data_IF_982502615381
#
_entry.id   IF_982502615381
#
_cell.length_a   1.000
_cell.length_b   1.000
_cell.length_c   1.000
_cell.angle_alpha   90.00
_cell.angle_beta   90.00
_cell.angle_gamma   90.00
#
_symmetry.space_group_name_H-M   'P 1'
#
loop_
_entity.id
_entity.type
_entity.pdbx_description
1 polymer ?
#
# COMPACT_ATOMS: atom_id res chain seq x y z
N UNK A 1 -2.78 -14.71 19.45
CA UNK A 1 -3.64 -15.99 18.35
C UNK A 1 -4.94 -16.71 19.11
N UNK A 2 -6.18 -16.69 17.90
CA UNK A 2 -6.88 -17.66 18.37
C UNK A 2 -7.34 -18.02 16.60
N UNK A 3 -7.99 -19.29 16.59
CA UNK A 3 -7.79 -19.60 15.00
C UNK A 3 -9.81 -19.35 14.93
N UNK A 4 -9.28 -18.63 13.80
CA UNK A 4 -11.07 -18.67 13.39
C UNK A 4 -11.84 -19.40 12.22
N UNK A 5 -12.88 -19.87 13.48
CA UNK A 5 -13.80 -21.12 12.43
C UNK A 5 -14.46 -20.89 11.56
N UNK A 6 -14.00 -21.23 10.30
CA UNK A 6 -14.77 -21.10 9.41
C UNK A 6 -16.43 -22.02 9.47
N UNK A 7 -17.37 -21.56 9.57
CA UNK A 7 -18.63 -22.41 9.60
C UNK A 7 -19.59 -22.40 8.11
N UNK A 8 -19.22 -23.32 7.58
CA UNK A 8 -20.19 -24.12 6.36
C UNK A 8 -21.74 -23.90 6.53
N UNK A 9 -22.36 -23.31 6.40
CA UNK A 9 -23.89 -23.78 6.36
C UNK A 9 -23.89 -24.66 5.37
N UNK A 10 -24.24 -26.07 5.35
CA UNK A 10 -24.89 -26.73 4.10
C UNK A 10 -26.16 -26.69 4.19
N UNK A 11 -26.43 -25.83 2.91
CA UNK A 11 -27.79 -25.39 2.53
C UNK A 11 -28.53 -26.70 1.78
N UNK A 12 -29.04 -28.03 2.32
CA UNK A 12 -30.11 -28.99 1.31
C UNK A 12 -30.81 -28.88 1.27
N UNK A 13 -30.84 -28.72 -0.43
CA UNK A 13 -31.76 -28.60 -1.95
C UNK A 13 -32.80 -29.77 -1.74
N UNK A 14 -34.01 -30.21 -1.25
CA UNK A 14 -34.48 -31.40 -1.49
C UNK A 14 -35.07 -30.92 -3.00
N UNK A 15 -34.85 -31.85 -3.87
CA UNK A 15 -35.63 -32.09 -4.88
C UNK A 15 -36.49 -32.71 -5.11
N UNK A 16 -38.01 -32.48 -5.35
CA UNK A 16 -38.99 -33.25 -5.14
C UNK A 16 -39.36 -33.78 -6.39
N UNK A 17 -39.62 -35.37 -6.52
CA UNK A 17 -40.13 -35.78 -7.21
C UNK A 17 -41.47 -36.11 -7.36
N UNK A 18 -42.11 -35.82 -8.66
CA UNK A 18 -43.57 -35.60 -8.87
C UNK A 18 -43.71 -37.15 -9.70
N UNK A 19 -44.69 -38.19 -8.66
CA UNK A 19 -44.96 -39.70 -8.86
C UNK A 19 -46.34 -39.12 -10.49
N UNK A 20 -46.05 -39.38 -11.16
CA UNK A 20 -47.40 -39.90 -12.05
C UNK A 20 -47.18 -41.30 -12.26
N UNK A 21 -48.10 -41.76 -12.35
CA UNK A 21 -48.81 -43.15 -12.30
C UNK A 21 -49.11 -44.04 -13.87
N UNK A 22 -49.00 -45.21 -13.92
CA UNK A 22 -48.71 -45.89 -15.17
C UNK A 22 -50.16 -46.02 -15.77
N UNK A 23 -50.23 -45.92 -17.23
CA UNK A 23 -51.11 -47.04 -18.23
C UNK A 23 -50.28 -47.54 -19.43
N UNK A 24 -50.30 -48.94 -19.19
CA UNK A 24 -49.64 -49.20 -20.64
C UNK A 24 -50.47 -49.73 -21.85
N UNK A 25 -49.32 -50.33 -22.79
CA UNK A 25 -49.83 -50.81 -23.90
C UNK A 25 -48.66 -51.32 -24.60
N UNK A 26 -48.87 -52.55 -24.84
CA UNK A 26 -47.82 -53.39 -25.89
C UNK A 26 -47.64 -53.34 -27.07
N UNK A 27 -46.01 -52.94 -27.87
CA UNK A 27 -45.81 -53.08 -29.12
C UNK A 27 -44.33 -53.61 -29.14
N UNK A 28 -44.05 -54.06 -29.60
CA UNK A 28 -42.69 -55.09 -29.78
C UNK A 28 -42.44 -54.97 -31.29
N UNK A 29 -41.35 -54.02 -31.27
CA UNK A 29 -40.71 -53.42 -32.60
C UNK A 29 -39.67 -52.66 -32.24
N UNK A 30 -37.90 -53.77 -32.81
CA UNK A 30 -36.73 -53.06 -32.84
C UNK A 30 -36.34 -51.95 -32.10
N UNK A 31 -35.74 -52.61 -31.01
CA UNK A 31 -34.75 -51.75 -30.03
C UNK A 31 -33.37 -50.64 -30.43
N UNK A 32 -33.56 -50.01 -31.55
CA UNK A 32 -32.51 -49.12 -31.25
C UNK A 32 -32.68 -48.39 -29.88
N UNK A 33 -32.28 -48.81 -28.68
CA UNK A 33 -31.65 -48.22 -27.69
C UNK A 33 -30.96 -46.44 -28.09
N UNK A 34 -32.22 -45.59 -28.31
CA UNK A 34 -31.59 -44.13 -28.27
C UNK A 34 -31.12 -43.73 -26.91
N UNK A 35 -29.72 -43.43 -26.54
CA UNK A 35 -28.58 -42.88 -25.90
C UNK A 35 -28.94 -41.30 -25.79
N UNK A 36 -29.76 -41.15 -24.32
CA UNK A 36 -29.76 -39.88 -24.11
C UNK A 36 -28.64 -38.93 -23.92
N UNK A 37 -28.25 -37.60 -23.68
CA UNK A 37 -27.14 -37.03 -22.88
C UNK A 37 -27.42 -37.20 -21.46
N UNK A 38 -26.20 -36.89 -20.93
CA UNK A 38 -26.37 -37.02 -19.28
C UNK A 38 -27.04 -35.38 -19.02
N UNK A 39 -27.28 -35.22 -17.67
CA UNK A 39 -27.28 -33.56 -16.70
C UNK A 39 -25.99 -33.99 -16.07
N UNK A 40 -25.57 -32.72 -16.24
CA UNK A 40 -24.48 -32.52 -15.15
C UNK A 40 -24.22 -30.99 -14.78
N UNK A 41 -23.78 -31.00 -13.68
CA UNK A 41 -23.69 -29.48 -12.35
C UNK A 41 -22.73 -29.72 -11.66
N UNK A 42 -21.56 -28.34 -11.96
CA UNK A 42 -20.67 -28.21 -10.73
C UNK A 42 -21.68 -28.04 -9.10
N UNK A 43 -21.19 -28.47 -8.55
CA UNK A 43 -21.79 -27.75 -6.68
C UNK A 43 -20.93 -27.32 -6.19
N UNK A 44 -19.69 -27.12 -6.69
CA UNK A 44 -18.45 -26.23 -5.51
C UNK A 44 -17.08 -26.39 -7.10
N UNK A 45 -16.60 -24.81 -6.65
CA UNK A 45 -17.13 -23.84 -5.68
C UNK A 45 -17.87 -22.73 -6.51
N UNK A 46 -18.62 -21.70 -6.33
CA UNK A 46 -19.79 -21.10 -6.38
C UNK A 46 -19.26 -20.48 -7.64
N UNK A 47 -19.90 -20.16 -8.67
CA UNK A 47 -19.69 -19.05 -10.03
C UNK A 47 -18.98 -17.60 -9.16
N UNK A 48 -18.50 -17.21 -9.98
CA UNK A 48 -17.27 -16.04 -9.50
C UNK A 48 -17.13 -16.02 -7.82
N UNK A 49 -16.33 -16.89 -7.56
CA UNK A 49 -15.29 -16.79 -6.25
C UNK A 49 -13.96 -16.44 -6.55
N UNK A 50 -13.44 -16.00 -5.36
CA UNK A 50 -12.06 -15.58 -5.75
C UNK A 50 -11.29 -16.42 -5.15
N UNK A 51 -9.88 -16.54 -4.95
CA UNK A 51 -8.88 -17.66 -4.37
C UNK A 51 -7.78 -16.32 -3.78
N UNK A 52 -6.86 -17.05 -2.86
CA UNK A 52 -5.78 -16.23 -3.53
C UNK A 52 -4.77 -17.11 -3.93
N UNK A 53 -3.29 -16.47 -4.98
CA UNK A 53 -2.65 -17.27 -5.48
C UNK A 53 -1.98 -18.58 -4.31
N UNK A 54 -2.29 -19.81 -5.12
CA UNK A 54 -1.24 -20.87 -4.30
C UNK A 54 -2.41 -21.36 -3.76
N UNK A 55 -3.86 -21.34 -3.62
CA UNK A 55 -4.55 -22.13 -3.21
C UNK A 55 -5.20 -23.41 -3.63
N UNK A 56 -5.22 -24.41 -3.10
CA UNK A 56 -5.90 -25.64 -3.55
C UNK A 56 -7.17 -25.71 -3.64
N UNK A 57 -7.91 -25.50 -4.93
CA UNK A 57 -9.27 -25.31 -5.41
C UNK A 57 -9.83 -26.77 -5.11
N UNK A 58 -10.97 -27.08 -4.75
CA UNK A 58 -11.40 -28.34 -4.64
C UNK A 58 -12.77 -27.97 -5.68
N UNK A 59 -13.10 -28.91 -6.71
CA UNK A 59 -14.09 -29.18 -7.73
C UNK A 59 -14.62 -30.13 -7.40
N UNK A 60 -16.04 -30.09 -7.19
CA UNK A 60 -17.07 -31.30 -6.96
C UNK A 60 -18.11 -30.81 -7.71
N UNK A 61 -18.23 -32.08 -8.48
CA UNK A 61 -19.73 -31.91 -9.74
C UNK A 61 -20.49 -33.61 -9.74
N UNK A 62 -21.53 -33.39 -10.05
CA UNK A 62 -22.67 -34.14 -9.75
C UNK A 62 -22.88 -34.29 -11.23
N UNK A 63 -23.49 -35.82 -11.54
CA UNK A 63 -24.10 -35.87 -12.98
C UNK A 63 -24.72 -37.21 -13.25
N UNK A 64 -25.85 -37.20 -13.99
CA UNK A 64 -26.63 -38.44 -14.11
C UNK A 64 -27.81 -38.41 -15.68
N UNK A 65 -28.07 -39.73 -15.67
CA UNK A 65 -28.30 -39.93 -16.98
C UNK A 65 -29.84 -40.94 -16.63
N UNK A 66 -30.53 -40.63 -17.90
CA UNK A 66 -31.80 -41.30 -17.83
C UNK A 66 -31.79 -43.06 -17.92
N UNK A 67 -30.75 -43.26 -18.40
CA UNK A 67 -30.29 -44.88 -19.23
C UNK A 67 -29.18 -45.53 -18.02
N UNK A 68 -28.28 -44.47 -17.70
CA UNK A 68 -26.89 -45.06 -16.94
C UNK A 68 -27.41 -44.76 -15.17
N UNK A 69 -27.98 -44.25 -14.49
CA UNK A 69 -28.54 -43.42 -13.74
C UNK A 69 -27.12 -42.53 -13.21
N UNK A 70 -26.75 -42.65 -11.62
CA UNK A 70 -25.81 -41.70 -11.19
C UNK A 70 -24.15 -41.72 -12.04
N UNK A 71 -23.78 -41.11 -12.66
CA UNK A 71 -22.70 -41.04 -13.51
C UNK A 71 -21.10 -40.74 -12.02
N UNK A 72 -20.37 -41.51 -11.87
CA UNK A 72 -19.24 -41.82 -11.35
C UNK A 72 -18.22 -41.93 -11.76
N UNK A 73 -16.66 -41.18 -11.31
CA UNK A 73 -15.41 -41.70 -11.70
C UNK A 73 -15.44 -41.16 -13.24
N UNK A 74 -14.62 -42.27 -14.10
CA UNK A 74 -13.76 -41.31 -15.91
C UNK A 74 -15.06 -41.09 -16.17
N UNK A 75 -16.25 -40.80 -15.98
CA UNK A 75 -17.31 -40.27 -16.82
C UNK A 75 -16.76 -38.65 -16.34
N UNK A 76 -16.21 -38.12 -15.54
CA UNK A 76 -16.31 -36.96 -15.20
C UNK A 76 -14.88 -35.90 -15.80
N UNK A 77 -14.70 -35.17 -16.80
CA UNK A 77 -13.41 -34.48 -17.12
C UNK A 77 -13.23 -33.08 -16.68
N UNK A 78 -12.40 -32.46 -15.64
CA UNK A 78 -12.32 -31.45 -15.05
C UNK A 78 -11.08 -30.76 -15.61
N UNK A 79 -11.78 -29.22 -16.73
CA UNK A 79 -10.83 -28.33 -17.11
C UNK A 79 -11.17 -27.17 -17.25
N UNK A 80 -9.85 -26.51 -17.18
CA UNK A 80 -9.49 -24.55 -17.25
C UNK A 80 -9.07 -24.25 -18.32
N UNK A 81 -9.81 -23.10 -18.90
CA UNK A 81 -9.27 -23.18 -20.11
C UNK A 81 -8.24 -22.00 -20.13
N UNK A 82 -7.58 -22.00 -18.73
CA UNK A 82 -6.13 -20.72 -19.23
C UNK A 82 -5.20 -22.22 -18.60
N UNK A 83 -5.26 -23.58 -17.70
CA UNK A 83 -4.74 -24.18 -16.64
C UNK A 83 -4.75 -25.45 -18.00
N UNK A 84 -5.61 -25.48 -18.18
CA UNK A 84 -6.18 -27.52 -19.38
C UNK A 84 -6.65 -28.07 -18.04
N UNK A 85 -6.43 -29.71 -18.25
CA UNK A 85 -6.64 -30.62 -17.39
C UNK A 85 -6.76 -30.40 -16.32
N UNK A 86 -7.48 -30.67 -15.36
CA UNK A 86 -7.33 -30.11 -13.71
C UNK A 86 -7.72 -31.82 -12.75
N UNK A 87 -8.19 -32.60 -14.09
CA UNK A 87 -8.34 -33.87 -13.61
C UNK A 87 -9.72 -34.96 -13.78
N UNK A 88 -10.25 -35.86 -13.65
CA UNK A 88 -11.41 -36.76 -13.84
C UNK A 88 -11.69 -37.58 -11.88
N UNK A 89 -12.88 -36.97 -12.31
CA UNK A 89 -14.00 -37.51 -11.06
C UNK A 89 -14.97 -36.98 -10.43
N UNK A 90 -15.77 -37.21 -9.80
CA UNK A 90 -16.68 -36.22 -9.07
C UNK A 90 -16.15 -35.20 -8.07
N UNK A 91 -15.06 -35.22 -7.63
CA UNK A 91 -14.06 -34.56 -7.12
C UNK A 91 -12.35 -34.61 -7.37
N UNK A 92 -12.11 -33.14 -7.52
CA UNK A 92 -10.41 -32.81 -7.97
C UNK A 92 -10.21 -31.92 -7.14
N UNK A 93 -9.24 -31.54 -6.81
CA UNK A 93 -8.56 -30.34 -6.52
C UNK A 93 -7.25 -30.12 -7.51
N UNK A 94 -7.40 -28.70 -7.18
CA UNK A 94 -5.93 -28.18 -8.25
C UNK A 94 -5.45 -26.77 -7.88
N UNK A 95 -4.27 -26.45 -8.14
CA UNK A 95 -3.58 -25.09 -8.35
C UNK A 95 -3.59 -24.45 -9.61
N UNK A 96 -4.72 -23.38 -9.27
CA UNK A 96 -4.27 -22.82 -10.33
C UNK A 96 -3.65 -21.79 -10.78
N UNK A 97 -3.15 -21.22 -12.07
CA UNK A 97 -2.00 -20.09 -12.39
C UNK A 97 -3.22 -18.40 -11.89
N UNK A 98 -2.40 -17.53 -11.78
CA UNK A 98 -3.37 -16.37 -11.44
C UNK A 98 -3.75 -15.87 -12.36
N UNK A 99 -4.89 -15.31 -12.13
CA UNK A 99 -6.27 -14.89 -13.24
C UNK A 99 -7.40 -15.35 -13.19
N UNK A 100 -8.27 -14.98 -14.65
CA UNK A 100 -9.47 -15.40 -14.54
C UNK A 100 -9.91 -16.81 -14.72
N UNK A 101 -10.48 -17.76 -15.14
CA UNK A 101 -11.03 -19.21 -15.05
C UNK A 101 -11.93 -19.42 -15.32
N UNK A 102 -12.78 -19.94 -16.47
CA UNK A 102 -13.39 -20.59 -16.78
C UNK A 102 -12.98 -22.27 -16.40
N UNK A 103 -13.38 -22.73 -15.27
CA UNK A 103 -13.91 -24.37 -15.31
C UNK A 103 -14.83 -24.96 -15.60
N UNK A 104 -14.57 -25.97 -16.58
CA UNK A 104 -15.37 -26.73 -17.18
C UNK A 104 -15.44 -28.20 -16.72
N UNK A 105 -16.71 -28.84 -16.34
CA UNK A 105 -16.87 -29.96 -16.11
C UNK A 105 -17.61 -31.13 -17.30
N UNK A 106 -17.27 -31.69 -18.03
CA UNK A 106 -17.90 -32.19 -18.92
C UNK A 106 -17.83 -34.02 -18.06
N UNK A 107 -19.04 -34.10 -18.47
CA UNK A 107 -19.47 -35.56 -18.54
C UNK A 107 -19.94 -36.76 -19.74
N UNK A 108 -19.66 -37.65 -19.67
CA UNK A 108 -19.42 -38.57 -20.58
C UNK A 108 -20.31 -39.66 -19.85
N UNK A 109 -21.64 -40.27 -20.91
CA UNK A 109 -22.32 -41.49 -20.65
C UNK A 109 -21.27 -42.75 -20.94
N UNK A 110 -21.98 -44.48 -20.92
CA UNK A 110 -21.39 -44.80 -21.67
C UNK A 110 -21.63 -45.24 -22.92
N UNK A 111 -22.72 -44.70 -23.13
CA UNK A 111 -23.12 -44.77 -25.04
C UNK A 111 -22.11 -43.51 -25.52
N UNK A 112 -21.46 -42.61 -24.56
CA UNK A 112 -20.39 -41.83 -25.41
C UNK A 112 -21.16 -40.49 -25.66
N UNK A 113 -22.70 -39.76 -25.04
CA UNK A 113 -22.99 -38.52 -25.16
C UNK A 113 -22.57 -37.80 -23.86
N UNK A 114 -22.22 -36.62 -23.91
CA UNK A 114 -22.17 -35.56 -23.23
C UNK A 114 -22.85 -34.69 -23.16
N UNK A 115 -22.59 -33.93 -21.94
CA UNK A 115 -23.02 -32.96 -21.26
C UNK A 115 -21.50 -32.08 -20.46
N UNK A 116 -22.04 -30.81 -20.24
CA UNK A 116 -20.90 -29.68 -19.91
C UNK A 116 -21.97 -28.96 -19.18
N UNK A 117 -21.26 -28.19 -18.07
CA UNK A 117 -21.30 -27.32 -16.96
C UNK A 117 -20.31 -26.52 -16.81
N UNK A 118 -20.20 -25.07 -16.83
CA UNK A 118 -19.26 -24.03 -16.35
C UNK A 118 -19.44 -23.06 -15.58
N UNK A 119 -18.37 -22.93 -14.79
CA UNK A 119 -18.39 -22.25 -13.79
C UNK A 119 -16.93 -20.69 -14.16
N UNK A 120 -16.76 -19.51 -13.62
CA UNK A 120 -16.16 -18.85 -13.62
C UNK A 120 -15.09 -18.61 -12.28
N UNK A 121 -13.94 -18.81 -11.53
CA UNK A 121 -13.31 -18.19 -10.66
C UNK A 121 -12.29 -17.23 -11.11
N UNK A 122 -11.36 -16.53 -10.09
CA UNK A 122 -10.73 -15.82 -10.16
C UNK A 122 -9.33 -16.48 -8.86
N UNK A 123 -8.19 -16.45 -9.71
CA UNK A 123 -7.44 -16.59 -8.50
C UNK A 123 -6.14 -14.79 -8.72
N UNK A 124 -6.20 -14.35 -7.21
CA UNK A 124 -5.91 -13.05 -7.15
C UNK A 124 -4.08 -12.90 -6.86
N UNK A 125 -3.42 -12.29 -7.47
CA UNK A 125 -1.85 -12.44 -7.38
C UNK A 125 -1.53 -11.35 -5.89
N UNK A 126 -1.16 -11.95 -5.26
CA UNK A 126 -0.70 -10.66 -3.92
C UNK A 126 0.28 -9.56 -4.30
N UNK A 127 -0.17 -8.67 -3.73
CA UNK A 127 0.29 -6.99 -4.25
C UNK A 127 1.98 -7.56 -3.66
N UNK A 128 2.93 -6.81 -4.95
CA UNK A 128 3.93 -6.36 -4.44
C UNK A 128 4.50 -5.19 -4.15
N UNK A 129 5.30 -5.26 -2.95
CA UNK A 129 6.34 -3.98 -2.45
C UNK A 129 7.56 -3.70 -3.61
N UNK A 130 7.39 -2.85 -4.15
CA UNK A 130 8.80 -2.56 -4.91
C UNK A 130 9.76 -2.20 -4.47
N UNK A 131 9.32 -0.94 -3.41
CA UNK A 131 10.31 -0.31 -2.74
C UNK A 131 9.37 0.93 -1.20
N UNK A 132 10.07 0.93 -0.47
CA UNK A 132 9.68 2.11 0.55
C UNK A 132 10.89 2.37 1.28
N UNK A 133 11.11 3.87 1.27
CA UNK A 133 11.87 4.90 1.40
C UNK A 133 11.31 5.92 2.56
N UNK A 134 12.21 6.36 3.02
CA UNK A 134 12.30 7.97 3.73
C UNK A 134 13.13 8.71 3.60
N UNK A 135 12.79 10.06 3.82
CA UNK A 135 13.39 10.97 2.96
C UNK A 135 13.24 12.34 3.50
N UNK A 136 13.72 12.76 4.54
CA UNK A 136 15.43 12.51 4.77
C UNK A 136 15.62 11.04 5.57
N UNK A 137 16.48 10.36 5.22
CA UNK A 137 16.33 9.50 6.04
C UNK A 137 17.25 9.79 7.44
N UNK A 138 17.91 10.66 7.77
CA UNK A 138 18.14 11.51 9.35
C UNK A 138 18.27 12.95 9.24
N UNK A 139 17.44 13.21 10.37
CA UNK A 139 16.60 14.49 10.43
C UNK A 139 16.74 14.91 12.20
N UNK A 140 16.49 16.05 12.75
CA UNK A 140 16.49 16.27 14.42
C UNK A 140 14.69 15.92 14.41
N UNK A 141 14.91 15.91 15.75
CA UNK A 141 13.20 16.02 16.00
C UNK A 141 12.91 17.24 15.96
N UNK A 142 11.51 16.92 15.92
CA UNK A 142 10.32 17.90 15.25
C UNK A 142 10.50 18.27 13.66
N UNK A 143 11.74 18.01 13.12
CA UNK A 143 11.05 17.99 11.65
C UNK A 143 10.67 17.06 10.86
N UNK A 144 10.03 17.34 9.58
CA UNK A 144 9.00 16.36 9.02
C UNK A 144 10.18 15.52 8.64
N UNK A 145 9.55 14.03 8.61
CA UNK A 145 9.83 13.25 6.96
C UNK A 145 8.81 12.42 6.12
N UNK A 146 9.00 12.33 4.84
CA UNK A 146 8.34 11.93 3.97
C UNK A 146 8.81 10.34 3.80
N UNK A 147 8.18 9.47 4.44
CA UNK A 147 7.82 8.24 3.93
C UNK A 147 7.13 7.85 2.44
N UNK A 148 7.49 6.96 1.99
CA UNK A 148 7.07 6.65 0.23
C UNK A 148 7.38 5.33 -0.12
N UNK A 149 6.01 4.61 -0.69
CA UNK A 149 6.41 3.96 -1.54
C UNK A 149 6.24 3.79 -3.05
N UNK A 150 6.52 2.41 -3.10
CA UNK A 150 6.30 1.91 -4.82
C UNK A 150 5.39 0.23 -4.53
N UNK A 151 4.57 0.64 -4.95
CA UNK A 151 3.80 -0.93 -4.76
C UNK A 151 2.67 -0.91 -6.26
N UNK A 152 2.98 -2.11 -6.42
CA UNK A 152 2.13 -2.81 -7.89
C UNK A 152 1.11 -4.44 -7.56
N UNK A 153 0.16 -4.12 -8.28
CA UNK A 153 -0.97 -4.97 -8.08
C UNK A 153 -1.46 -5.16 -9.77
N UNK A 154 -1.65 -7.10 -10.09
CA UNK A 154 -1.60 -7.24 -11.23
C UNK A 154 -3.19 -7.22 -11.96
N UNK A 155 -4.10 -6.93 -10.68
CA UNK A 155 -5.32 -7.22 -11.13
C UNK A 155 -5.71 -5.51 -11.15
N UNK A 156 -4.91 -4.91 -10.70
CA UNK A 156 -5.30 -3.06 -10.53
C UNK A 156 -6.82 -3.20 -9.24
N UNK A 157 -6.44 -4.25 -8.08
CA UNK A 157 -7.41 -3.84 -6.99
C UNK A 157 -6.78 -2.39 -5.90
N UNK A 158 -7.95 -1.91 -5.70
CA UNK A 158 -7.66 -1.15 -4.56
C UNK A 158 -7.42 -1.70 -3.03
N UNK A 159 -5.80 -0.96 -3.23
CA UNK A 159 -5.09 -1.39 -1.89
C UNK A 159 -5.38 -0.69 -0.53
N UNK A 160 -5.12 -1.41 0.79
CA UNK A 160 -5.42 -0.76 1.83
C UNK A 160 -3.82 -0.83 2.44
N UNK A 161 -3.41 0.31 2.89
CA UNK A 161 -1.60 0.47 3.03
C UNK A 161 -1.97 1.06 4.48
N UNK A 162 -1.22 0.12 5.55
CA UNK A 162 -1.61 0.36 7.18
C UNK A 162 0.35 0.98 7.59
N UNK A 163 0.56 1.82 8.14
CA UNK A 163 1.80 2.38 8.10
C UNK A 163 1.79 2.96 9.89
N UNK A 164 2.80 1.82 10.24
CA UNK A 164 3.20 1.45 11.39
C UNK A 164 4.74 2.47 11.70
N UNK A 165 4.73 3.67 12.31
CA UNK A 165 5.74 4.39 12.22
C UNK A 165 6.69 4.34 13.46
N UNK A 166 6.60 3.49 14.23
CA UNK A 166 7.28 3.17 15.23
C UNK A 166 7.51 1.97 15.66
N UNK A 167 7.10 0.63 14.76
CA UNK A 167 7.09 -0.37 15.11
C UNK A 167 6.35 -0.96 16.17
N UNK A 168 5.47 0.13 16.93
CA UNK A 168 4.62 -0.56 18.40
C UNK A 168 3.67 -1.86 17.72
N UNK A 169 3.45 -1.96 16.54
CA UNK A 169 2.36 -2.65 16.08
C UNK A 169 1.03 -2.66 16.53
N UNK A 170 0.81 -0.92 16.71
CA UNK A 170 -0.26 -0.65 16.13
C UNK A 170 -0.42 0.43 14.57
N UNK A 171 -0.72 0.69 13.99
CA UNK A 171 -0.88 1.51 12.64
C UNK A 171 -1.16 2.52 12.73
N UNK A 172 -0.19 3.68 12.83
CA UNK A 172 -0.61 4.99 12.74
C UNK A 172 -1.47 5.90 11.78
N UNK A 173 -1.11 5.02 10.78
CA UNK A 173 -2.12 5.75 9.26
C UNK A 173 -2.48 4.32 8.46
N UNK A 174 -3.39 4.78 8.00
CA UNK A 174 -4.35 3.72 7.39
C UNK A 174 -4.77 4.92 6.25
N UNK A 175 -4.20 3.90 4.94
CA UNK A 175 -4.12 4.68 3.88
C UNK A 175 -4.77 3.79 2.61
N UNK A 176 -5.84 4.45 1.86
CA UNK A 176 -7.14 3.93 1.10
C UNK A 176 -6.49 4.00 -0.07
N UNK A 177 -6.29 3.13 -1.25
CA UNK A 177 -6.10 3.37 -2.58
C UNK A 177 -4.50 3.88 -2.23
N UNK A 178 -3.77 3.23 -1.81
CA UNK A 178 -2.21 3.58 -1.73
C UNK A 178 -1.16 3.27 -3.08
N UNK A 179 -2.20 3.10 -4.22
CA UNK A 179 -1.76 3.03 -5.30
C UNK A 179 -1.30 4.43 -5.92
N UNK A 180 -2.40 5.16 -5.67
CA UNK A 180 -2.71 6.94 -5.88
C UNK A 180 -2.10 7.42 -5.14
N UNK A 181 -1.67 7.32 -3.84
CA UNK A 181 -1.31 8.02 -2.31
C UNK A 181 -0.09 7.03 -2.15
N UNK A 182 1.05 7.56 -2.46
CA UNK A 182 2.07 7.14 -2.41
C UNK A 182 3.38 7.64 -1.56
N UNK A 183 2.76 8.28 -0.67
CA UNK A 183 3.47 8.76 0.44
C UNK A 183 2.66 9.51 1.69
N UNK A 184 3.52 9.18 2.97
CA UNK A 184 2.67 9.92 4.09
C UNK A 184 3.78 10.51 4.42
N UNK A 185 3.50 11.71 5.01
CA UNK A 185 4.12 13.14 6.09
C UNK A 185 4.34 12.70 7.44
N UNK A 186 5.32 12.25 8.48
CA UNK A 186 5.39 12.06 10.17
C UNK A 186 6.25 13.09 10.30
N UNK A 187 6.62 13.34 11.54
CA UNK A 187 7.01 13.87 12.62
C UNK A 187 7.23 13.27 13.98
N UNK A 188 8.67 13.55 14.31
CA UNK A 188 8.80 12.53 15.32
C UNK A 188 9.53 13.77 16.57
N UNK A 189 9.04 13.77 17.64
CA UNK A 189 9.22 14.77 18.58
C UNK A 189 10.54 13.89 19.70
N UNK A 190 10.85 12.78 19.57
CA UNK A 190 12.03 12.24 20.42
C UNK A 190 13.09 11.93 19.50
N UNK A 191 14.37 12.10 19.57
CA UNK A 191 15.31 11.34 19.12
C UNK A 191 15.82 9.90 19.25
N UNK A 192 16.25 9.16 18.31
CA UNK A 192 16.00 7.66 18.50
C UNK A 192 16.10 7.13 16.97
N UNK A 193 16.53 6.08 16.72
CA UNK A 193 16.27 5.30 15.62
C UNK A 193 14.87 4.20 15.59
N UNK A 194 14.08 4.73 14.64
CA UNK A 194 12.80 3.65 14.37
C UNK A 194 12.90 3.29 12.93
N UNK A 195 11.54 2.32 13.21
CA UNK A 195 11.51 1.35 11.62
C UNK A 195 10.43 1.64 11.92
N UNK A 196 10.08 1.88 10.76
CA UNK A 196 9.02 2.33 9.55
C UNK A 196 8.35 1.02 8.95
N UNK A 197 6.88 0.18 9.64
CA UNK A 197 6.56 -0.92 8.72
C UNK A 197 5.03 -0.42 7.69
N UNK A 198 5.43 -1.06 6.77
CA UNK A 198 4.32 -0.29 5.25
C UNK A 198 3.64 -1.77 5.58
N UNK A 199 2.44 -2.12 5.52
CA UNK A 199 1.96 -3.35 5.46
C UNK A 199 0.37 -2.93 4.26
N UNK A 200 0.27 -4.11 3.40
CA UNK A 200 -0.76 -3.67 2.45
C UNK A 200 -1.47 -5.11 2.77
N UNK A 201 -2.78 -4.91 2.15
CA UNK A 201 -3.83 -5.69 2.32
C UNK A 201 -4.44 -5.11 1.14
N UNK A 202 -5.07 -6.63 0.48
CA UNK A 202 -5.63 -6.35 -1.35
C UNK A 202 -7.43 -7.04 -0.72
N UNK A 203 -7.37 -7.62 0.42
CA UNK A 203 -8.55 -8.36 0.55
C UNK A 203 -8.77 -9.79 0.60
N UNK A 204 -7.62 -10.29 -0.14
CA UNK A 204 -7.85 -11.70 -0.51
C UNK A 204 -6.68 -12.27 -0.37
N UNK A 205 -5.33 -11.69 -0.62
CA UNK A 205 -4.31 -12.86 -0.08
C UNK A 205 -3.88 -12.32 1.43
N UNK A 206 -2.80 -12.85 1.60
CA UNK A 206 -1.91 -12.84 3.11
C UNK A 206 -1.36 -10.98 2.96
N UNK A 207 -1.62 -10.51 3.78
CA UNK A 207 -1.09 -8.96 4.12
C UNK A 207 0.77 -9.36 3.59
N UNK A 208 1.17 -8.13 2.96
CA UNK A 208 2.69 -8.17 2.51
C UNK A 208 3.18 -7.18 3.39
N UNK A 209 4.54 -7.03 3.38
CA UNK A 209 4.80 -6.16 4.94
C UNK A 209 6.35 -5.74 4.01
N UNK A 210 6.90 -4.49 4.34
CA UNK A 210 8.17 -4.28 4.01
C UNK A 210 8.32 -2.96 5.33
N UNK A 211 9.40 -2.94 5.87
CA UNK A 211 10.10 -2.12 6.41
C UNK A 211 11.29 -1.05 5.93
N UNK A 212 11.29 0.07 6.28
CA UNK A 212 12.27 1.49 6.17
C UNK A 212 12.73 1.62 7.55
N UNK A 213 13.62 2.43 7.81
CA UNK A 213 14.49 2.65 9.10
C UNK A 213 14.85 4.84 8.47
N UNK A 214 14.77 5.13 9.75
CA UNK A 214 15.10 6.64 9.88
C UNK A 214 15.76 7.12 11.35
N UNK A 215 16.57 7.88 11.41
CA UNK A 215 17.66 8.36 12.51
C UNK A 215 16.98 9.42 12.88
N UNK A 216 16.46 9.68 14.46
CA UNK A 216 15.69 11.11 14.77
C UNK A 216 17.03 11.06 15.54
N UNK A 217 17.25 12.57 15.23
CA UNK A 217 19.22 13.05 16.15
C UNK A 217 18.09 13.98 17.09
N UNK A 218 18.90 14.19 18.50
CA UNK A 218 18.79 15.71 19.28
C UNK A 218 19.72 16.62 18.86
N UNK A 219 19.26 17.53 18.26
CA UNK A 219 20.25 18.94 17.76
C UNK A 219 20.02 19.47 18.82
N UNK A 220 20.10 19.74 19.92
CA UNK A 220 19.95 20.64 21.13
C UNK A 220 19.15 21.57 20.85
N UNK A 221 19.22 22.87 21.19
CA UNK A 221 18.13 23.73 21.34
C UNK A 221 18.50 25.03 20.07
N UNK A 222 17.96 25.69 19.33
CA UNK A 222 18.36 25.85 17.98
C UNK A 222 18.52 27.74 18.70
N UNK A 223 19.40 28.32 17.92
CA UNK A 223 19.88 29.94 18.21
C UNK A 223 19.00 30.86 18.22
N UNK A 224 18.60 31.77 19.19
CA UNK A 224 17.53 32.39 18.99
C UNK A 224 18.16 33.98 18.87
N UNK A 225 17.62 35.03 18.10
CA UNK A 225 17.74 36.45 17.95
C UNK A 225 16.36 36.90 18.89
N UNK A 226 17.13 37.40 19.55
CA UNK A 226 16.32 38.16 20.98
C UNK A 226 15.92 39.94 20.54
N UNK A 227 17.33 40.17 19.62
CA UNK A 227 16.93 41.52 19.21
C UNK A 227 17.46 41.84 17.85
N UNK A 228 17.33 42.54 17.07
CA UNK A 228 17.89 43.06 15.66
C UNK A 228 17.52 44.10 15.15
N UNK A 229 18.70 45.18 15.43
CA UNK A 229 18.43 46.90 15.10
C UNK A 229 19.21 47.09 14.36
N UNK A 230 18.56 48.77 13.59
CA UNK A 230 20.06 49.56 13.00
C UNK A 230 19.80 50.84 14.17
N UNK A 231 21.18 51.55 14.10
CA UNK A 231 21.74 52.61 14.62
C UNK A 231 22.34 53.42 13.54
N UNK A 232 22.30 54.69 13.10
CA UNK A 232 20.86 55.52 13.44
C UNK A 232 19.86 54.85 12.16
N UNK A 233 18.49 54.95 12.43
CA UNK A 233 17.74 54.25 11.72
C UNK A 233 17.95 54.81 10.15
N UNK A 234 18.21 56.14 9.57
CA UNK A 234 18.15 57.17 8.70
C UNK A 234 19.93 57.79 8.92
N UNK A 235 20.57 57.72 8.01
CA UNK A 235 21.88 58.69 8.03
C UNK A 235 21.75 58.98 6.56
N UNK A 236 22.87 60.47 6.20
CA UNK A 236 23.47 60.64 4.99
C UNK A 236 24.14 59.91 4.43
N UNK A 237 24.24 59.85 3.11
CA UNK A 237 25.33 58.74 2.72
C UNK A 237 26.61 59.07 2.91
N UNK A 238 27.37 57.81 2.89
CA UNK A 238 28.90 58.01 3.44
C UNK A 238 29.03 58.09 4.62
N UNK A 239 27.95 58.28 5.53
CA UNK A 239 27.80 58.46 7.13
C UNK A 239 27.75 56.34 7.74
N UNK A 240 28.24 56.19 8.20
CA UNK A 240 28.19 55.01 9.22
C UNK A 240 27.29 54.42 9.39
N UNK A 241 26.04 53.41 9.45
CA UNK A 241 25.07 53.04 9.84
C UNK A 241 25.71 51.80 10.52
N UNK A 242 25.06 51.09 12.10
CA UNK A 242 25.43 49.82 12.67
C UNK A 242 24.63 49.24 13.10
N UNK A 243 24.88 48.09 12.52
CA UNK A 243 23.85 47.04 13.10
C UNK A 243 24.03 46.37 14.12
N UNK A 244 22.80 45.80 15.25
CA UNK A 244 23.63 45.08 16.23
C UNK A 244 22.16 44.52 16.89
N UNK A 245 22.89 43.47 16.61
CA UNK A 245 22.08 42.29 17.15
C UNK A 245 22.33 41.64 18.90
N UNK A 246 21.63 40.67 19.17
CA UNK A 246 21.04 40.12 20.55
C UNK A 246 20.53 38.99 20.12
N UNK A 247 21.94 37.88 20.29
CA UNK A 247 22.03 36.30 19.63
C UNK A 247 21.96 35.40 20.91
N UNK A 248 21.97 34.52 21.14
CA UNK A 248 21.83 33.00 22.04
C UNK A 248 21.67 32.11 21.52
N UNK A 249 22.47 31.19 22.49
CA UNK A 249 22.14 29.65 22.19
C UNK A 249 21.83 28.81 23.27
N UNK A 250 21.04 28.36 24.06
CA UNK A 250 20.92 27.85 25.32
C UNK A 250 21.92 26.49 25.48
N UNK A 251 22.27 26.01 24.76
CA UNK A 251 23.90 24.65 24.62
C UNK A 251 25.00 25.51 24.44
N UNK A 252 24.66 26.82 24.46
CA UNK A 252 26.27 27.22 24.18
C UNK A 252 27.25 27.38 23.00
N UNK A 253 26.84 26.94 21.85
CA UNK A 253 27.31 26.46 20.75
C UNK A 253 27.73 27.93 20.25
N UNK A 254 28.53 27.99 19.94
CA UNK A 254 29.25 29.07 18.94
C UNK A 254 28.41 29.83 17.94
N UNK A 255 27.86 30.47 17.76
CA UNK A 255 27.03 31.00 16.69
C UNK A 255 27.97 32.06 16.02
N UNK A 256 27.43 31.69 14.66
CA UNK A 256 27.63 32.34 12.78
C UNK A 256 26.54 33.24 11.92
N UNK A 257 26.92 34.42 12.44
CA UNK A 257 25.87 35.19 11.84
C UNK A 257 27.03 35.79 10.55
N UNK A 258 25.28 35.62 9.38
CA UNK A 258 25.54 36.53 7.89
C UNK A 258 24.37 37.66 7.97
N UNK A 259 24.73 38.86 7.69
CA UNK A 259 24.41 39.65 7.24
C UNK A 259 24.46 40.08 5.73
N UNK A 260 22.81 40.28 5.24
CA UNK A 260 22.67 40.52 4.03
C UNK A 260 22.78 41.74 3.46
N UNK A 261 23.13 42.91 3.39
CA UNK A 261 22.81 44.79 3.38
C UNK A 261 22.19 45.22 2.26
N UNK A 262 22.23 44.42 1.35
CA UNK A 262 21.67 45.33 0.07
C UNK A 262 20.76 44.29 -0.50
N UNK A 263 20.26 43.34 0.12
CA UNK A 263 19.28 42.78 -0.39
C UNK A 263 19.48 41.68 -1.63
N UNK A 264 20.30 41.85 -1.84
CA UNK A 264 21.07 40.84 -3.45
C UNK A 264 20.65 39.49 -2.85
N UNK A 265 20.67 38.97 -1.75
CA UNK A 265 20.64 37.42 -1.67
C UNK A 265 21.80 36.96 -1.31
N UNK A 266 23.06 37.62 -1.37
CA UNK A 266 24.52 37.39 -0.95
C UNK A 266 24.94 37.86 -0.21
N UNK A 267 25.28 37.38 1.10
CA UNK A 267 25.68 37.57 2.68
C UNK A 267 27.23 38.39 2.51
N UNK A 268 26.82 39.87 2.71
CA UNK A 268 28.20 41.21 2.78
C UNK A 268 28.90 40.67 4.09
N UNK A 269 28.89 40.66 5.04
CA UNK A 269 29.42 40.09 6.10
C UNK A 269 29.03 38.43 7.09
N UNK A 270 30.28 38.00 7.45
CA UNK A 270 30.45 36.48 8.21
C UNK A 270 31.12 36.52 9.26
N UNK A 271 30.72 36.88 10.38
CA UNK A 271 30.79 36.97 11.56
C UNK A 271 30.72 35.85 12.70
N UNK A 272 32.13 35.39 12.96
CA UNK A 272 31.97 34.42 13.77
C UNK A 272 31.78 34.75 15.25
N UNK A 273 31.48 33.84 16.05
CA UNK A 273 31.09 34.16 17.66
C UNK A 273 30.26 35.49 17.55
N UNK A 274 29.29 35.55 17.02
CA UNK A 274 28.46 36.64 17.30
C UNK A 274 27.83 37.23 18.52
N UNK A 275 27.59 35.97 19.19
CA UNK A 275 26.81 36.22 20.46
C UNK A 275 28.28 36.99 21.41
N UNK A 276 29.12 37.30 21.22
CA UNK A 276 30.19 37.84 21.82
C UNK A 276 30.49 39.20 20.55
N UNK A 277 30.38 38.79 19.49
CA UNK A 277 30.65 40.11 18.56
C UNK A 277 29.17 40.59 17.90
N UNK A 278 28.57 41.62 18.94
CA UNK A 278 27.45 42.02 18.63
C UNK A 278 26.91 42.88 17.54
N UNK A 279 27.92 43.51 16.44
CA UNK A 279 27.48 44.34 15.82
C UNK A 279 28.19 44.49 14.82
N UNK A 280 27.87 45.04 13.48
CA UNK A 280 28.87 45.39 12.34
C UNK A 280 28.40 46.90 12.00
N UNK A 281 29.36 47.90 11.32
CA UNK A 281 28.85 48.66 10.52
C UNK A 281 28.80 48.39 9.20
N UNK A 282 28.71 49.25 8.31
CA UNK A 282 28.20 49.52 7.13
C UNK A 282 27.93 51.02 6.49
N UNK A 283 28.77 50.85 5.08
CA UNK A 283 28.60 52.74 4.69
C UNK A 283 28.08 52.43 3.72
N UNK A 284 27.06 53.40 3.04
CA UNK A 284 25.84 53.28 1.88
C UNK A 284 26.37 54.38 1.22
N UNK A 285 26.48 54.47 0.07
CA UNK A 285 27.14 55.42 -1.57
C UNK A 285 25.99 55.79 -1.82
N UNK A 286 24.54 55.25 -2.11
CA UNK A 286 23.93 55.69 -2.61
C UNK A 286 22.32 55.95 -1.81
N UNK A 287 21.70 56.74 -1.60
CA UNK A 287 20.28 56.75 -0.87
C UNK A 287 19.29 56.24 -0.91
N UNK A 288 19.01 54.68 -0.66
CA UNK A 288 17.56 54.15 -0.86
C UNK A 288 17.44 53.30 0.26
N UNK A 289 16.37 52.85 0.60
CA UNK A 289 15.64 52.04 1.74
C UNK A 289 16.24 50.61 1.48
N UNK A 290 16.78 50.30 2.39
CA UNK A 290 17.53 49.01 2.08
C UNK A 290 17.01 47.98 3.42
N UNK A 291 16.80 46.81 2.68
CA UNK A 291 15.89 45.77 3.90
C UNK A 291 17.43 44.92 4.28
N UNK A 292 17.78 44.55 5.11
CA UNK A 292 18.96 44.08 5.78
C UNK A 292 18.51 42.80 6.44
N UNK A 293 18.84 41.34 6.31
CA UNK A 293 18.38 40.53 6.73
C UNK A 293 19.62 40.17 7.56
N UNK A 294 19.70 39.57 8.98
CA UNK A 294 20.62 38.63 9.73
C UNK A 294 20.13 36.95 9.40
N UNK A 295 20.88 36.06 9.48
CA UNK A 295 21.10 34.92 9.29
C UNK A 295 22.23 34.07 10.72
N UNK A 296 21.36 33.90 11.59
CA UNK A 296 22.42 32.86 12.57
C UNK A 296 22.44 31.59 12.89
N UNK A 297 23.51 30.95 12.57
CA UNK A 297 23.88 29.86 12.30
C UNK A 297 24.48 29.14 13.50
N UNK A 298 24.34 27.87 13.67
CA UNK A 298 24.97 26.92 15.22
C UNK A 298 25.74 25.76 14.60
N UNK A 299 25.31 25.68 13.19
CA UNK A 299 26.05 24.52 12.52
C UNK A 299 25.28 23.21 12.58
N UNK A 300 24.28 23.16 13.60
CA UNK A 300 23.40 21.96 13.96
C UNK A 300 22.17 22.23 13.33
N UNK A 301 21.59 23.08 14.19
CA UNK A 301 19.94 23.82 13.64
C UNK A 301 19.98 24.30 12.01
N UNK A 302 18.64 24.23 11.45
CA UNK A 302 18.22 24.86 10.57
C UNK A 302 18.83 26.60 11.08
N UNK A 303 19.20 27.60 10.31
CA UNK A 303 19.39 28.64 10.51
C UNK A 303 18.51 29.54 10.78
N UNK A 304 18.06 30.92 11.79
CA UNK A 304 16.94 31.76 12.08
C UNK A 304 17.66 32.91 11.68
N UNK A 305 16.19 33.69 11.50
CA UNK A 305 16.66 34.74 10.19
C UNK A 305 16.10 36.02 10.84
N UNK A 306 16.34 36.93 11.18
CA UNK A 306 15.61 38.31 11.42
C UNK A 306 15.87 39.48 10.57
N UNK A 307 15.10 40.22 9.88
CA UNK A 307 14.79 41.38 9.10
C UNK A 307 14.42 42.80 9.62
N UNK A 308 15.13 43.59 9.23
CA UNK A 308 14.63 45.46 9.63
C UNK A 308 15.02 45.92 8.40
#
# INVERSE_FOLDING_TARGET
MLPVKWIIQSVVIFFSLLLGGCGGGGGSGGGDTSNSAPTVAITSPTNGSTYPEGSDISFIGAGSDEEDGTLTGASFDWSSHADGQLGTGTDVSSILSVGSHTITLEATDSGGATDTDTITITVNAAPVINNVTVTPASVGADMPVTVSWDIADAEGDTLICNLDVDADGSDDYTIDDCVNNTSQIHTYTQAGDYQIRLTIVDGVNAPVQQSASVTIIDLGDAPEIANFSVTPEAAETSKPITFGWDVSDANGDTLTCRLDVDTDGTDDYTIDDCANNSSQAHIYTQADVYQIQLTVDDGINPPVQSSI
#
